data_IF_134424402139
#
_entry.id   IF_134424402139
#
_cell.length_a   1.000
_cell.length_b   1.000
_cell.length_c   1.000
_cell.angle_alpha   90.00
_cell.angle_beta   90.00
_cell.angle_gamma   90.00
#
_symmetry.space_group_name_H-M   'P 1'
#
loop_
_entity.id
_entity.type
_entity.pdbx_description
1 polymer ?
#
# COMPACT_ATOMS: atom_id res chain seq x y z
N UNK A 1 40.03 -12.08 -49.77
CA UNK A 1 38.74 -12.07 -48.86
C UNK A 1 38.73 -12.19 -47.59
N UNK A 2 39.95 -11.75 -46.96
CA UNK A 2 39.85 -11.44 -45.71
C UNK A 2 39.62 -9.99 -45.18
N UNK A 3 39.48 -8.82 -46.68
CA UNK A 3 39.21 -7.54 -45.84
C UNK A 3 38.13 -7.04 -46.48
N UNK A 4 37.23 -8.23 -46.76
CA UNK A 4 35.31 -8.02 -47.35
C UNK A 4 34.55 -7.99 -45.55
N UNK A 5 35.56 -9.18 -44.54
CA UNK A 5 35.02 -9.45 -43.41
C UNK A 5 35.01 -8.42 -42.52
N UNK A 6 36.50 -7.52 -42.58
CA UNK A 6 36.86 -6.44 -41.61
C UNK A 6 36.08 -5.29 -41.58
N UNK A 7 35.44 -5.09 -43.04
CA UNK A 7 34.78 -3.86 -43.18
C UNK A 7 33.13 -4.33 -42.66
N UNK A 8 32.77 -5.49 -42.97
CA UNK A 8 31.28 -5.58 -42.03
C UNK A 8 31.82 -5.53 -40.79
N UNK A 9 32.67 -6.54 -40.25
CA UNK A 9 32.97 -5.92 -38.70
C UNK A 9 32.75 -4.79 -38.15
N UNK A 10 33.61 -3.68 -38.93
CA UNK A 10 33.94 -2.28 -38.49
C UNK A 10 32.81 -1.71 -38.66
N UNK A 11 31.44 -1.93 -39.88
CA UNK A 11 30.21 -1.25 -39.94
C UNK A 11 29.22 -1.66 -39.04
N UNK A 12 29.49 -3.06 -38.12
CA UNK A 12 28.40 -3.75 -37.24
C UNK A 12 29.26 -2.68 -36.24
N UNK A 13 30.16 -2.88 -35.68
CA UNK A 13 30.77 -2.18 -34.95
C UNK A 13 30.18 -0.66 -34.51
N UNK A 14 30.40 0.24 -35.83
CA UNK A 14 29.80 1.75 -35.44
C UNK A 14 27.96 1.45 -35.74
N UNK A 15 27.87 0.61 -35.92
CA UNK A 15 26.13 0.49 -35.90
C UNK A 15 25.56 0.39 -34.42
N UNK A 16 25.99 -1.16 -33.66
CA UNK A 16 26.50 -0.96 -32.40
C UNK A 16 27.01 0.38 -31.48
N UNK A 17 27.46 0.99 -32.29
CA UNK A 17 27.67 2.31 -30.98
C UNK A 17 26.99 3.55 -31.11
N UNK A 18 26.31 3.34 -32.92
CA UNK A 18 25.06 4.16 -33.17
C UNK A 18 23.44 3.89 -32.14
N UNK A 19 23.47 2.83 -31.99
CA UNK A 19 22.08 2.24 -31.57
C UNK A 19 22.68 2.35 -30.04
N UNK A 20 23.79 2.39 -29.25
CA UNK A 20 24.00 2.55 -27.75
C UNK A 20 23.97 4.15 -27.23
N UNK A 21 24.16 5.12 -28.72
CA UNK A 21 23.76 6.20 -28.43
C UNK A 21 22.02 7.20 -27.79
N UNK A 22 21.63 5.84 -29.18
CA UNK A 22 20.03 6.42 -29.32
C UNK A 22 19.28 5.47 -28.04
N UNK A 23 19.81 4.64 -27.16
CA UNK A 23 19.44 4.14 -25.89
C UNK A 23 19.71 5.01 -25.03
N UNK A 24 21.09 5.45 -24.72
CA UNK A 24 21.33 6.54 -23.56
C UNK A 24 20.15 7.59 -23.57
N UNK A 25 19.80 8.20 -25.06
CA UNK A 25 18.81 9.54 -25.15
C UNK A 25 17.58 8.82 -24.46
N UNK A 26 17.17 7.43 -24.99
CA UNK A 26 15.48 7.18 -24.43
C UNK A 26 15.43 7.21 -23.09
N UNK A 27 17.03 6.73 -22.37
CA UNK A 27 17.05 6.81 -21.08
C UNK A 27 16.46 7.91 -20.32
N UNK A 28 17.54 8.69 -20.51
CA UNK A 28 17.28 10.13 -20.31
C UNK A 28 15.89 10.73 -20.52
N UNK A 29 15.48 10.43 -21.42
CA UNK A 29 14.24 11.11 -21.95
C UNK A 29 12.96 10.47 -20.60
N UNK A 30 13.52 9.15 -20.29
CA UNK A 30 12.47 8.62 -19.33
C UNK A 30 12.74 9.16 -17.75
N UNK A 31 14.27 9.33 -17.69
CA UNK A 31 14.27 9.70 -16.47
C UNK A 31 13.77 11.18 -15.68
N UNK A 32 14.01 12.13 -17.28
CA UNK A 32 13.09 13.50 -17.22
C UNK A 32 11.65 13.04 -16.69
N UNK A 33 10.64 12.57 -17.62
CA UNK A 33 9.49 11.73 -17.24
C UNK A 33 9.22 11.39 -16.40
N UNK A 34 10.02 10.41 -15.39
CA UNK A 34 9.77 9.95 -13.82
C UNK A 34 10.11 11.39 -13.00
N UNK A 35 10.85 12.29 -13.39
CA UNK A 35 10.64 13.20 -11.85
C UNK A 35 9.70 14.41 -12.64
N UNK A 36 8.98 14.90 -13.75
CA UNK A 36 8.59 15.57 -13.60
C UNK A 36 6.51 15.08 -13.15
N UNK A 37 6.87 13.66 -13.02
CA UNK A 37 5.62 12.33 -12.20
C UNK A 37 5.80 12.19 -10.84
N UNK A 38 6.68 12.61 -10.00
CA UNK A 38 6.83 12.60 -8.80
C UNK A 38 5.90 13.33 -7.69
N UNK A 39 5.13 12.09 -7.99
CA UNK A 39 3.85 13.17 -6.47
C UNK A 39 4.70 13.04 -5.03
N UNK A 40 4.55 13.89 -4.15
CA UNK A 40 4.90 14.42 -3.09
C UNK A 40 5.26 13.13 -2.57
N UNK A 41 6.01 12.90 -1.45
CA UNK A 41 6.38 11.26 -1.25
C UNK A 41 5.46 11.46 0.23
N UNK A 42 5.14 12.21 0.76
CA UNK A 42 3.80 12.43 1.70
C UNK A 42 2.69 13.09 1.84
N UNK A 43 1.73 12.50 1.52
CA UNK A 43 0.21 12.84 1.89
C UNK A 43 -0.10 14.08 2.66
N UNK A 44 0.77 14.82 3.92
CA UNK A 44 0.23 16.20 4.44
C UNK A 44 0.12 17.19 3.79
N UNK A 45 0.62 17.40 2.72
CA UNK A 45 1.02 18.93 2.28
C UNK A 45 -0.23 19.04 1.39
N UNK A 46 -0.47 18.08 0.63
CA UNK A 46 -1.75 17.82 -0.55
C UNK A 46 -3.18 18.11 0.27
N UNK A 47 -3.38 16.98 1.90
CA UNK A 47 -4.50 17.37 2.34
C UNK A 47 -4.79 18.39 3.44
N UNK A 48 -3.42 18.97 3.72
CA UNK A 48 -3.52 20.58 4.14
C UNK A 48 -3.97 22.08 2.88
N UNK A 49 -3.64 21.48 1.89
CA UNK A 49 -4.19 22.81 0.79
C UNK A 49 -5.70 22.24 0.61
N UNK A 50 -6.05 20.70 0.17
CA UNK A 50 -8.04 20.36 0.20
C UNK A 50 -8.65 20.98 1.61
N UNK A 51 -8.09 20.60 2.83
CA UNK A 51 -8.39 21.33 3.78
C UNK A 51 -9.06 22.73 3.62
N UNK A 52 -7.95 23.85 2.95
CA UNK A 52 -8.55 24.67 3.22
C UNK A 52 -8.99 24.91 1.38
N UNK A 53 -9.17 24.25 0.32
CA UNK A 53 -9.96 24.73 -0.85
C UNK A 53 -11.67 23.95 -0.40
N UNK A 54 -11.86 23.50 0.25
CA UNK A 54 -13.22 22.38 0.44
C UNK A 54 -13.58 22.14 1.86
N UNK A 55 -14.00 23.27 2.45
CA UNK A 55 -14.50 23.10 3.94
C UNK A 55 -15.70 22.76 4.10
N UNK A 56 -16.11 21.80 3.17
CA UNK A 56 -17.91 21.51 2.82
C UNK A 56 -17.79 19.68 3.11
N UNK A 57 -16.48 18.96 2.63
CA UNK A 57 -15.96 17.83 2.61
C UNK A 57 -16.21 17.26 4.06
N UNK A 58 -16.38 15.80 3.90
CA UNK A 58 -16.12 15.45 5.06
C UNK A 58 -14.73 14.46 5.24
N UNK A 59 -14.37 14.54 6.55
CA UNK A 59 -13.09 14.15 6.55
C UNK A 59 -12.70 12.83 6.17
N UNK A 60 -13.48 11.77 5.57
CA UNK A 60 -12.94 10.46 4.64
C UNK A 60 -12.92 10.84 3.14
N UNK A 61 -14.36 11.88 2.82
CA UNK A 61 -14.64 12.13 1.61
C UNK A 61 -12.78 12.84 1.31
N UNK A 62 -12.97 13.92 2.01
CA UNK A 62 -11.23 14.83 1.56
C UNK A 62 -9.72 13.64 1.96
N UNK A 63 -10.18 12.83 2.76
CA UNK A 63 -9.28 11.72 2.56
C UNK A 63 -8.92 11.20 1.53
N UNK A 64 -9.90 10.12 1.31
CA UNK A 64 -10.40 9.30 -0.23
C UNK A 64 -9.98 10.16 -1.53
N UNK A 65 -10.30 11.16 -1.64
CA UNK A 65 -9.64 12.70 -2.89
C UNK A 65 -7.98 12.68 -2.66
N UNK A 66 -7.54 12.98 -1.65
CA UNK A 66 -6.48 12.91 -1.67
C UNK A 66 -5.37 11.46 -2.16
N UNK A 67 -5.89 10.45 -1.33
CA UNK A 67 -5.49 9.12 -1.74
C UNK A 67 -5.82 9.30 -3.49
N UNK A 68 -7.21 9.45 -3.80
CA UNK A 68 -7.01 8.94 -5.62
C UNK A 68 -6.30 10.51 -6.10
N UNK A 69 -5.82 11.42 -5.65
CA UNK A 69 -4.66 12.52 -5.72
C UNK A 69 -2.98 12.10 -5.94
N UNK A 70 -3.32 11.24 -5.04
CA UNK A 70 -1.52 10.33 -4.88
C UNK A 70 -1.45 8.81 -5.29
N UNK A 71 -2.56 8.19 -6.03
CA UNK A 71 -2.57 6.98 -6.94
C UNK A 71 -1.66 7.32 -7.72
N UNK A 72 -0.43 7.22 -8.02
CA UNK A 72 0.33 7.09 -9.40
C UNK A 72 -0.70 6.81 -10.46
N UNK A 73 -1.26 7.09 -11.59
CA UNK A 73 -1.27 6.76 -12.64
C UNK A 73 -0.59 5.60 -13.12
N UNK A 74 -0.67 4.38 -12.28
CA UNK A 74 0.24 3.03 -12.96
C UNK A 74 -0.73 3.42 -14.61
N UNK A 75 0.11 3.09 -15.25
CA UNK A 75 -0.25 3.19 -16.90
C UNK A 75 -1.38 1.93 -17.39
N UNK A 76 -2.65 2.29 -17.05
CA UNK A 76 -3.52 1.16 -16.89
C UNK A 76 -3.42 0.41 -18.78
N UNK A 77 -2.81 -0.62 -18.75
CA UNK A 77 -2.90 -1.79 -19.80
C UNK A 77 -4.39 -2.22 -19.94
N UNK A 78 -5.43 -1.34 -19.38
CA UNK A 78 -6.60 -2.57 -18.91
C UNK A 78 -7.75 -1.26 -19.93
N UNK A 79 -7.08 -0.02 -20.45
CA UNK A 79 -8.29 0.65 -20.98
C UNK A 79 -8.34 0.14 -22.55
N UNK A 80 -7.08 0.16 -23.06
CA UNK A 80 -6.65 -0.88 -24.30
C UNK A 80 -7.22 -2.19 -24.68
N UNK A 81 -7.44 -2.69 -23.87
CA UNK A 81 -7.95 -4.07 -23.68
C UNK A 81 -9.65 -4.26 -23.93
N UNK A 82 -10.25 -3.36 -23.82
CA UNK A 82 -11.30 -3.25 -24.16
C UNK A 82 -12.56 -2.98 -25.71
N UNK A 83 -11.25 -2.58 -26.52
CA UNK A 83 -12.06 -2.45 -27.46
C UNK A 83 -12.00 -2.87 -28.71
N UNK A 84 -11.00 -4.21 -28.46
CA UNK A 84 -10.79 -5.10 -29.51
C UNK A 84 -10.76 -6.51 -29.61
N UNK A 85 -11.95 -7.12 -28.24
CA UNK A 85 -13.00 -8.15 -28.11
C UNK A 85 -13.90 -8.77 -28.49
N UNK A 86 -14.47 -7.94 -29.53
CA UNK A 86 -15.37 -8.45 -30.37
C UNK A 86 -15.57 -9.02 -31.82
N UNK A 87 -13.91 -9.80 -32.20
CA UNK A 87 -14.18 -10.60 -33.50
C UNK A 87 -13.27 -11.36 -33.32
N UNK A 88 -13.44 -12.38 -32.51
CA UNK A 88 -12.65 -13.49 -32.73
C UNK A 88 -13.03 -14.38 -31.57
N UNK A 89 -14.08 -15.35 -31.99
CA UNK A 89 -14.69 -16.46 -31.40
C UNK A 89 -14.08 -17.56 -32.98
N UNK A 90 -13.43 -18.09 -33.13
CA UNK A 90 -13.68 -19.65 -33.02
C UNK A 90 -12.52 -20.52 -32.99
N UNK A 91 -11.70 -21.38 -31.39
CA UNK A 91 -11.20 -22.13 -31.47
C UNK A 91 -11.20 -22.84 -29.96
N UNK A 92 -12.20 -23.99 -30.14
CA UNK A 92 -12.22 -24.22 -28.99
C UNK A 92 -11.41 -25.40 -28.67
N UNK A 93 -10.05 -25.25 -27.50
CA UNK A 93 -9.93 -26.73 -26.83
C UNK A 93 -8.56 -26.14 -26.18
N UNK A 94 -8.17 -25.21 -25.26
CA UNK A 94 -7.23 -24.92 -24.34
C UNK A 94 -7.06 -23.64 -23.13
N UNK A 95 -7.74 -23.66 -22.50
CA UNK A 95 -7.95 -23.06 -21.28
C UNK A 95 -8.00 -23.02 -20.20
N UNK A 96 -8.62 -24.67 -19.50
CA UNK A 96 -9.33 -24.50 -17.97
C UNK A 96 -7.89 -25.50 -17.41
N UNK A 97 -6.97 -25.95 -18.18
CA UNK A 97 -5.74 -26.11 -17.38
C UNK A 97 -4.68 -25.01 -16.83
N UNK A 98 -5.06 -23.79 -17.16
CA UNK A 98 -3.90 -22.58 -17.17
C UNK A 98 -5.00 -21.86 -15.85
N UNK A 99 -6.12 -22.25 -15.72
CA UNK A 99 -6.95 -21.37 -14.73
C UNK A 99 -6.48 -22.67 -13.86
N UNK A 100 -7.05 -23.29 -14.17
CA UNK A 100 -6.50 -24.78 -12.97
C UNK A 100 -5.11 -24.46 -12.15
N UNK A 101 -4.24 -24.20 -12.82
CA UNK A 101 -2.81 -24.04 -12.14
C UNK A 101 -2.94 -22.93 -11.64
N UNK A 102 -3.57 -21.68 -11.69
CA UNK A 102 -3.26 -20.39 -11.37
C UNK A 102 -3.71 -20.90 -9.97
N UNK A 103 -5.04 -21.26 -10.26
CA UNK A 103 -5.97 -21.22 -8.67
C UNK A 103 -4.98 -22.35 -7.56
N UNK A 104 -4.30 -23.62 -7.97
CA UNK A 104 -3.30 -24.46 -7.12
C UNK A 104 -2.26 -23.43 -6.70
N UNK A 105 -1.76 -22.57 -7.06
CA UNK A 105 -0.87 -21.35 -6.91
C UNK A 105 -1.26 -20.87 -5.84
N UNK A 106 -2.51 -20.29 -6.13
CA UNK A 106 -3.07 -19.01 -5.39
C UNK A 106 -3.27 -20.09 -3.46
N UNK A 107 -3.80 -21.19 -4.16
CA UNK A 107 -3.95 -22.05 -2.58
C UNK A 107 -2.90 -22.18 -1.89
N UNK A 108 -1.81 -23.22 -2.48
CA UNK A 108 -0.78 -23.25 -1.82
C UNK A 108 0.17 -21.68 -1.15
N UNK A 109 -0.15 -20.39 -1.80
CA UNK A 109 0.13 -19.30 -0.65
C UNK A 109 -0.80 -18.85 0.16
N UNK A 110 -1.81 -18.91 0.24
CA UNK A 110 -3.10 -19.07 0.89
C UNK A 110 -2.89 -19.80 2.26
N UNK A 111 -2.39 -20.85 1.85
CA UNK A 111 -1.68 -21.86 3.25
C UNK A 111 -0.57 -21.39 3.97
N UNK A 112 0.21 -20.99 2.85
CA UNK A 112 1.62 -20.45 3.70
C UNK A 112 1.20 -19.53 4.48
N UNK A 113 0.41 -18.42 4.43
CA UNK A 113 -0.22 -17.34 4.95
C UNK A 113 -0.97 -17.64 6.18
N UNK A 114 -1.92 -18.64 6.63
CA UNK A 114 -2.61 -19.16 7.11
C UNK A 114 -1.53 -19.79 8.32
N UNK A 115 -0.35 -20.53 7.81
CA UNK A 115 0.68 -21.29 8.70
C UNK A 115 1.37 -20.30 9.26
N UNK A 116 1.63 -18.72 8.48
CA UNK A 116 2.08 -18.02 9.18
C UNK A 116 1.56 -17.12 10.20
N UNK A 117 -0.13 -17.10 10.39
CA UNK A 117 -0.89 -16.38 11.25
C UNK A 117 -0.67 -17.14 12.69
N UNK A 118 -1.16 -18.47 11.94
CA UNK A 118 -0.91 -19.57 13.02
C UNK A 118 0.27 -19.17 14.09
N UNK A 119 1.47 -19.68 13.34
CA UNK A 119 2.28 -19.27 13.77
C UNK A 119 2.86 -17.80 15.02
N UNK A 120 2.28 -16.51 14.24
CA UNK A 120 2.01 -15.56 14.95
C UNK A 120 1.17 -15.56 15.96
N UNK A 121 0.29 -16.17 15.88
CA UNK A 121 -0.83 -16.15 16.91
C UNK A 121 -0.49 -17.06 18.20
N UNK A 122 0.34 -18.34 17.70
CA UNK A 122 0.98 -19.13 18.98
C UNK A 122 1.57 -18.56 19.59
N UNK A 123 2.81 -17.86 19.06
CA UNK A 123 3.86 -16.82 19.61
C UNK A 123 3.42 -15.97 20.08
N UNK A 124 2.70 -15.23 19.85
CA UNK A 124 1.76 -13.99 20.02
C UNK A 124 1.22 -13.97 21.35
N UNK A 125 0.57 -15.07 21.99
CA UNK A 125 -0.62 -15.69 22.86
C UNK A 125 0.38 -15.62 24.13
N UNK A 126 2.04 -15.21 24.26
CA UNK A 126 2.70 -15.24 25.07
C UNK A 126 4.32 -13.95 25.52
N UNK A 127 3.23 -13.33 25.85
CA UNK A 127 4.13 -11.96 26.34
C UNK A 127 3.39 -11.42 27.47
N UNK A 128 3.82 -11.69 28.96
CA UNK A 128 3.81 -10.91 29.70
C UNK A 128 2.13 -10.94 30.76
N UNK A 129 1.69 -11.62 30.74
CA UNK A 129 0.63 -11.68 32.15
C UNK A 129 0.40 -12.91 32.75
N UNK A 130 2.04 -13.65 33.06
CA UNK A 130 1.94 -14.78 34.21
C UNK A 130 1.71 -13.95 35.44
N UNK A 131 1.75 -12.98 36.19
CA UNK A 131 2.03 -11.99 37.41
C UNK A 131 1.09 -11.00 37.45
N UNK A 132 0.07 -10.65 37.06
CA UNK A 132 -0.94 -9.88 37.09
C UNK A 132 -2.09 -10.02 37.84
N UNK A 133 -1.63 -9.38 39.56
CA UNK A 133 -2.58 -9.62 40.41
C UNK A 133 -3.99 -8.86 39.56
N UNK A 134 -5.18 -9.30 39.95
CA UNK A 134 -6.30 -8.28 39.89
C UNK A 134 -6.80 -7.24 39.72
N UNK A 135 -6.45 -6.25 38.55
CA UNK A 135 -6.51 -5.02 38.35
C UNK A 135 -7.52 -4.00 39.36
N UNK A 136 -6.77 -4.38 40.88
CA UNK A 136 -7.70 -3.36 41.76
C UNK A 136 -7.29 -2.21 42.04
N UNK A 137 -8.42 -1.23 42.22
CA UNK A 137 -8.55 0.21 42.23
C UNK A 137 -7.42 0.75 44.12
N UNK A 138 -6.50 0.97 43.79
CA UNK A 138 -5.98 1.27 44.99
C UNK A 138 -6.22 2.23 45.95
N UNK A 139 -7.54 2.76 45.67
CA UNK A 139 -8.36 3.78 46.86
C UNK A 139 -9.41 3.62 47.30
N UNK A 140 -10.01 2.43 46.50
CA UNK A 140 -11.40 1.87 47.41
C UNK A 140 -11.08 0.47 47.63
N UNK A 141 -10.22 -0.21 46.87
CA UNK A 141 -9.75 -1.92 46.72
C UNK A 141 -10.70 -2.57 45.57
N UNK A 142 -11.91 -1.71 45.06
CA UNK A 142 -12.69 -2.23 43.92
C UNK A 142 -12.14 -3.18 42.86
N UNK A 143 -12.58 -3.88 42.53
CA UNK A 143 -11.57 -4.85 41.29
C UNK A 143 -12.31 -4.34 39.99
N UNK A 144 -13.38 -3.20 39.63
CA UNK A 144 -14.19 -3.06 38.88
C UNK A 144 -13.47 -1.32 38.54
N UNK A 145 -12.90 -1.05 39.01
CA UNK A 145 -12.23 0.04 37.93
C UNK A 145 -10.74 0.28 38.34
N UNK A 146 -9.67 1.21 37.88
CA UNK A 146 -8.61 1.48 38.45
C UNK A 146 -8.68 2.38 39.35
N UNK A 147 -7.32 3.35 39.61
CA UNK A 147 -7.63 4.31 40.55
C UNK A 147 -8.34 5.66 40.36
N UNK A 148 -7.74 5.89 38.62
CA UNK A 148 -8.11 6.90 37.90
C UNK A 148 -9.29 7.34 37.60
N UNK A 149 -9.96 6.16 37.76
CA UNK A 149 -11.52 5.86 37.38
C UNK A 149 -12.19 5.41 38.75
N UNK A 150 -11.69 6.04 39.77
CA UNK A 150 -12.66 6.04 41.29
C UNK A 150 -13.57 6.43 41.16
N UNK A 151 -14.91 6.31 41.59
CA UNK A 151 -15.76 7.37 41.82
C UNK A 151 -15.49 7.99 42.90
N UNK A 152 -14.91 7.34 44.21
CA UNK A 152 -14.86 7.93 45.13
C UNK A 152 -13.54 8.85 45.62
N UNK A 153 -12.50 8.80 44.44
CA UNK A 153 -11.50 10.58 44.11
C UNK A 153 -12.34 11.44 43.74
N UNK A 154 -13.66 11.31 43.36
CA UNK A 154 -14.37 12.72 42.71
C UNK A 154 -15.04 13.21 44.08
N UNK A 155 -15.39 12.90 45.05
CA UNK A 155 -15.58 12.90 46.18
C UNK A 155 -14.65 13.57 47.57
N UNK A 156 -13.57 12.92 47.14
CA UNK A 156 -12.52 13.38 48.74
C UNK A 156 -11.41 14.95 48.36
N UNK A 157 -11.75 15.09 46.60
CA UNK A 157 -10.96 16.28 46.30
C UNK A 157 -11.43 17.70 45.22
N UNK A 158 -12.47 18.70 45.90
CA UNK A 158 -13.30 19.30 45.25
C UNK A 158 -12.44 20.23 44.28
N UNK A 159 -11.37 20.08 44.42
CA UNK A 159 -10.84 21.21 43.22
C UNK A 159 -10.04 20.38 42.01
N UNK A 160 -11.02 19.32 41.42
CA UNK A 160 -10.83 18.50 40.52
C UNK A 160 -11.65 17.88 39.24
N UNK A 161 -12.06 18.90 38.34
CA UNK A 161 -12.37 18.95 37.31
C UNK A 161 -13.86 18.51 37.02
N UNK A 162 -14.98 18.38 36.97
CA UNK A 162 -16.31 19.00 36.60
C UNK A 162 -15.68 19.34 34.93
N UNK A 163 -15.80 18.28 34.25
CA UNK A 163 -16.67 18.33 32.76
C UNK A 163 -17.53 17.35 32.66
N UNK A 164 -18.71 18.01 33.40
CA UNK A 164 -20.37 17.33 33.36
C UNK A 164 -21.47 18.39 33.18
N UNK A 165 -21.28 18.50 31.95
CA UNK A 165 -22.84 19.44 31.44
C UNK A 165 -22.53 19.89 29.80
N UNK A 166 -22.85 19.34 29.00
CA UNK A 166 -22.90 19.07 27.51
C UNK A 166 -24.04 17.85 27.28
N UNK A 167 -25.32 19.04 27.06
CA UNK A 167 -26.73 18.07 26.31
C UNK A 167 -26.33 18.43 25.25
#
# INVERSE_FOLDING_TARGET
>A
MSDVEDEAVTQLREEVERLAVMVKEQDEKLQKQDNVTRAPDSIKPVVMMNSRRSPELKFFELRDKAVHWLRRPVADKKSAINQEVQSANFEEGGSTSNLLEVVKRQEAMIERQQQQINSILSKSGSTCNKHRKPLQCWTCGSTSHINRNCPQRRMENPRGRDNALNE
#
